data_IF_168292783383
#
_entry.id   IF_168292783383
#
_cell.length_a   1.000
_cell.length_b   1.000
_cell.length_c   1.000
_cell.angle_alpha   90.00
_cell.angle_beta   90.00
_cell.angle_gamma   90.00
#
_symmetry.space_group_name_H-M   'P 1'
#
loop_
_entity.id
_entity.type
_entity.pdbx_description
1 polymer ?
#
# COMPACT_ATOMS: atom_id res chain seq x y z
N UNK A 1 -6.05 -9.01 -5.13
CA UNK A 1 -5.15 -7.93 -5.95
C UNK A 1 -5.78 -7.06 -6.26
N UNK A 2 -5.38 -5.94 -6.94
CA UNK A 2 -6.44 -5.60 -7.49
C UNK A 2 -6.06 -5.32 -9.16
N UNK A 3 -6.65 -4.90 -9.71
CA UNK A 3 -5.69 -4.70 -11.16
C UNK A 3 -5.08 -3.77 -11.61
N UNK A 4 -4.69 -2.49 -10.50
CA UNK A 4 -3.69 -1.92 -10.66
C UNK A 4 -1.88 -2.21 -9.87
N UNK A 5 -2.29 -3.28 -8.96
CA UNK A 5 -1.33 -4.29 -8.45
C UNK A 5 -0.67 -5.18 -9.30
N UNK A 6 -1.76 -6.03 -10.42
CA UNK A 6 -1.65 -6.91 -10.86
C UNK A 6 -0.73 -6.34 -12.28
N UNK A 7 -1.34 -4.94 -12.96
CA UNK A 7 -0.17 -4.65 -13.95
C UNK A 7 0.99 -4.15 -13.66
N UNK A 8 1.12 -3.80 -12.49
CA UNK A 8 2.09 -2.91 -11.77
C UNK A 8 3.07 -4.35 -11.74
N UNK A 9 3.38 -5.29 -11.25
CA UNK A 9 3.63 -6.76 -10.84
C UNK A 9 4.72 -7.20 -12.63
N UNK A 10 3.06 -6.69 -13.87
CA UNK A 10 3.30 -7.21 -14.92
C UNK A 10 4.63 -6.67 -15.43
N UNK A 11 4.78 -5.21 -15.37
CA UNK A 11 5.44 -4.05 -15.61
C UNK A 11 6.77 -4.58 -14.90
N UNK A 12 6.55 -4.65 -13.50
CA UNK A 12 8.00 -5.03 -13.29
C UNK A 12 9.10 -6.72 -13.39
N UNK A 13 7.90 -7.49 -14.53
CA UNK A 13 8.64 -8.60 -15.08
C UNK A 13 9.12 -8.36 -16.02
N UNK A 14 9.05 -7.38 -16.84
CA UNK A 14 9.37 -7.21 -18.13
C UNK A 14 10.89 -7.32 -18.14
N UNK A 15 11.16 -7.81 -19.26
CA UNK A 15 12.55 -8.79 -19.61
C UNK A 15 13.30 -8.41 -21.30
N UNK A 16 14.01 -8.22 -21.84
CA UNK A 16 14.42 -8.69 -23.59
C UNK A 16 14.46 -10.14 -23.23
N UNK A 17 14.19 -10.63 -24.48
CA UNK A 17 14.11 -11.80 -24.83
C UNK A 17 14.30 -12.18 -26.13
N UNK A 18 15.69 -12.39 -26.57
CA UNK A 18 15.90 -12.51 -28.24
C UNK A 18 15.78 -11.08 -28.80
N UNK A 19 15.92 -10.07 -28.63
CA UNK A 19 15.69 -8.76 -28.87
C UNK A 19 14.06 -8.26 -28.90
N UNK A 20 13.33 -8.87 -28.26
CA UNK A 20 12.12 -8.38 -28.03
C UNK A 20 11.55 -8.40 -26.56
N UNK A 21 10.87 -7.61 -26.40
CA UNK A 21 10.59 -7.13 -24.93
C UNK A 21 9.23 -8.11 -24.67
N UNK A 22 9.54 -8.74 -23.53
CA UNK A 22 8.48 -9.54 -23.22
C UNK A 22 8.16 -9.23 -21.63
N UNK A 23 6.56 -9.53 -21.23
CA UNK A 23 6.53 -9.33 -19.99
C UNK A 23 5.52 -10.90 -19.65
N UNK A 24 5.29 -11.27 -17.84
CA UNK A 24 4.61 -12.49 -17.57
C UNK A 24 3.23 -12.00 -17.71
N UNK A 25 2.47 -13.18 -17.63
CA UNK A 25 1.33 -12.81 -17.83
C UNK A 25 0.73 -12.36 -16.84
N UNK A 26 -0.84 -11.08 -17.13
CA UNK A 26 -1.27 -10.25 -16.09
C UNK A 26 -1.78 -11.76 -15.21
N UNK A 27 -1.22 -11.47 -13.87
CA UNK A 27 -1.94 -12.26 -12.52
C UNK A 27 -3.85 -12.15 -12.61
N UNK A 28 -4.53 -12.86 -12.38
CA UNK A 28 -5.69 -12.56 -11.52
C UNK A 28 -5.91 -11.50 -11.03
N UNK A 29 -7.13 -10.68 -11.31
CA UNK A 29 -6.93 -9.67 -10.14
C UNK A 29 -8.91 -9.81 -9.89
N UNK A 30 -9.42 -9.31 -9.01
CA UNK A 30 -10.75 -9.08 -8.74
C UNK A 30 -10.89 -7.62 -8.64
N UNK A 31 -11.88 -7.43 -9.30
CA UNK A 31 -12.57 -6.13 -8.93
C UNK A 31 -13.18 -5.82 -7.61
N UNK A 32 -13.24 -4.91 -7.55
CA UNK A 32 -14.23 -4.61 -5.70
C UNK A 32 -15.84 -4.51 -6.13
N UNK A 33 -16.58 -5.09 -4.99
CA UNK A 33 -17.77 -5.01 -5.96
C UNK A 33 -18.18 -3.74 -5.08
N UNK A 34 -17.49 -2.72 -3.99
CA UNK A 34 -17.68 -1.13 -3.77
C UNK A 34 -16.77 -0.18 -3.58
N UNK A 35 -17.16 0.63 -4.07
CA UNK A 35 -16.39 2.17 -3.39
C UNK A 35 -15.87 2.04 -1.88
N UNK A 36 -16.87 1.19 -1.22
CA UNK A 36 -16.45 1.09 0.31
C UNK A 36 -15.21 0.40 0.72
N UNK A 37 -15.18 -0.89 0.07
CA UNK A 37 -14.27 -2.09 0.32
C UNK A 37 -13.14 -1.60 -0.54
N UNK A 38 -12.89 -0.46 -1.63
CA UNK A 38 -11.88 -0.10 -2.36
C UNK A 38 -10.87 0.69 -1.68
N UNK A 39 -11.67 1.60 -0.86
CA UNK A 39 -11.29 2.53 0.35
C UNK A 39 -10.79 2.18 1.36
N UNK A 40 -11.48 0.75 1.93
CA UNK A 40 -10.81 0.33 3.01
C UNK A 40 -9.67 -0.89 2.96
N UNK A 41 -9.71 -1.10 1.21
CA UNK A 41 -8.31 -2.03 0.73
C UNK A 41 -7.51 -1.30 0.54
N UNK A 42 -7.18 0.13 0.11
CA UNK A 42 -6.17 0.89 -0.19
C UNK A 42 -6.23 1.76 0.99
N UNK A 43 -6.82 1.96 1.88
CA UNK A 43 -6.56 2.51 3.73
C UNK A 43 -5.24 1.86 4.12
N UNK A 44 -5.80 0.50 4.09
CA UNK A 44 -5.01 -0.38 4.64
C UNK A 44 -3.23 -0.59 3.99
N UNK A 45 -3.49 -0.93 3.11
CA UNK A 45 -2.48 -0.79 2.26
C UNK A 45 -1.55 0.86 2.51
N UNK A 46 -2.01 1.91 2.24
CA UNK A 46 -1.27 3.47 2.97
C UNK A 46 -0.95 3.05 4.12
N UNK A 47 -1.64 2.46 5.41
CA UNK A 47 -1.25 2.09 6.79
C UNK A 47 0.26 1.53 6.79
N UNK A 48 -0.40 0.19 6.02
CA UNK A 48 1.36 -0.87 5.59
C UNK A 48 2.72 0.18 5.44
N UNK A 49 1.98 0.62 4.34
CA UNK A 49 3.12 1.63 3.85
C UNK A 49 3.93 2.81 4.64
N UNK A 50 2.88 3.48 5.19
CA UNK A 50 3.72 4.26 6.21
C UNK A 50 4.20 3.76 7.38
N UNK A 51 3.71 2.85 8.11
CA UNK A 51 4.23 1.58 9.24
C UNK A 51 5.58 1.22 8.84
N UNK A 52 5.76 0.83 7.76
CA UNK A 52 7.19 0.55 7.07
C UNK A 52 8.22 1.47 6.97
N UNK A 53 7.70 3.06 6.50
CA UNK A 53 8.68 3.74 6.33
C UNK A 53 9.04 4.53 7.92
N UNK A 54 7.86 4.18 8.65
CA UNK A 54 8.41 4.88 10.07
C UNK A 54 9.50 4.61 10.64
N UNK A 55 10.24 5.56 11.11
CA UNK A 55 11.58 4.54 12.41
C UNK A 55 11.40 5.62 13.21
N UNK A 56 11.73 4.32 14.68
CA UNK A 56 11.81 5.35 16.05
C UNK A 56 12.91 5.32 16.68
N UNK A 57 13.37 6.21 16.99
CA UNK A 57 14.14 6.08 18.15
C UNK A 57 14.41 5.19 19.18
N UNK A 58 15.11 4.34 19.47
CA UNK A 58 15.19 3.78 20.93
C UNK A 58 14.39 4.25 21.98
N UNK A 59 14.59 5.21 22.47
CA UNK A 59 14.11 6.09 23.58
C UNK A 59 12.38 6.62 22.99
N UNK A 60 12.27 6.16 21.96
CA UNK A 60 10.84 7.11 22.00
C UNK A 60 9.78 6.48 22.71
N UNK A 61 8.87 7.33 23.25
CA UNK A 61 7.07 7.37 23.87
C UNK A 61 6.58 6.95 23.07
N UNK A 62 6.25 7.29 21.82
CA UNK A 62 5.84 6.60 21.10
C UNK A 62 5.56 5.38 20.05
N UNK A 63 4.53 4.55 19.77
CA UNK A 63 4.41 3.30 18.74
C UNK A 63 4.71 3.52 17.75
N UNK A 64 4.92 3.27 16.48
CA UNK A 64 4.70 3.33 14.81
C UNK A 64 2.93 3.68 14.77
N UNK A 65 2.03 2.73 15.69
CA UNK A 65 1.26 2.84 15.49
C UNK A 65 0.05 4.41 16.15
N UNK A 66 0.90 4.90 17.20
CA UNK A 66 0.67 6.57 17.65
C UNK A 66 0.72 7.22 16.51
N UNK A 67 2.07 7.02 15.93
CA UNK A 67 2.62 8.07 14.81
C UNK A 67 1.78 7.82 13.73
N UNK A 68 1.31 6.91 12.94
CA UNK A 68 0.17 6.18 11.91
C UNK A 68 -0.68 7.61 12.82
N UNK A 69 -1.53 7.07 13.56
CA UNK A 69 -2.81 7.78 13.97
C UNK A 69 -2.57 9.69 14.03
N UNK A 70 -1.63 9.79 14.42
CA UNK A 70 -0.63 11.55 14.26
C UNK A 70 -0.98 11.91 12.47
N UNK A 71 -0.22 10.84 11.50
CA UNK A 71 -0.47 11.55 10.42
C UNK A 71 -1.89 11.40 9.56
N UNK A 72 -2.83 10.97 10.49
CA UNK A 72 -4.19 10.52 10.20
C UNK A 72 -4.74 11.95 10.70
N UNK A 73 -4.16 12.97 11.01
CA UNK A 73 -4.98 13.64 12.03
C UNK A 73 -6.13 13.50 13.04
N UNK A 74 -5.75 12.22 13.64
CA UNK A 74 -6.73 11.64 14.55
C UNK A 74 -6.18 11.94 16.24
N UNK A 75 -5.40 12.49 16.07
CA UNK A 75 -5.01 13.39 17.67
C UNK A 75 -5.21 14.45 17.71
N UNK A 76 -5.05 15.71 16.25
CA UNK A 76 -5.65 16.99 16.67
C UNK A 76 -6.67 17.01 16.84
N UNK A 77 -7.68 16.24 16.70
CA UNK A 77 -9.31 16.49 16.66
C UNK A 77 -9.69 15.42 17.67
N UNK A 78 -9.82 16.25 19.11
CA UNK A 78 -9.69 15.28 20.65
C UNK A 78 -10.83 14.78 20.21
N UNK A 79 -10.78 13.65 20.44
CA UNK A 79 -12.10 12.87 20.56
C UNK A 79 -12.49 12.80 21.49
N UNK A 80 -13.19 13.71 22.71
CA UNK A 80 -13.86 13.71 23.69
C UNK A 80 -15.07 12.69 23.56
#
# INVERSE_FOLDING_TARGET
MTKGEALVRQQESQRMVNGVWVFDELEPYEPFATKAEAFEYYGRKLDEYWLSKIELHKKSKFTKQDILKILKGRYLNGEQ
#
